data_IF_004945125081
#
_entry.id   IF_004945125081
#
_cell.length_a   1.000
_cell.length_b   1.000
_cell.length_c   1.000
_cell.angle_alpha   90.00
_cell.angle_beta   90.00
_cell.angle_gamma   90.00
#
_symmetry.space_group_name_H-M   'P 1'
#
loop_
_entity.id
_entity.type
_entity.pdbx_description
1 polymer ?
#
# COMPACT_ATOMS: atom_id res chain seq x y z
N UNK A 1 5.04 1.83 0.12
CA UNK A 1 4.85 1.68 -1.45
C UNK A 1 3.76 0.89 -1.96
N UNK A 2 3.06 1.38 -3.24
CA UNK A 2 2.05 0.94 -3.91
C UNK A 2 1.85 1.01 -4.99
N UNK A 3 2.04 -0.14 -5.86
CA UNK A 3 2.48 -0.51 -7.55
C UNK A 3 1.64 -1.60 -7.76
N UNK A 4 1.25 -1.38 -9.17
CA UNK A 4 0.45 -2.21 -10.04
C UNK A 4 1.60 -3.48 -10.26
N UNK A 5 2.87 -3.74 -10.02
CA UNK A 5 4.16 -4.66 -10.80
C UNK A 5 3.46 -5.90 -9.56
N UNK A 6 3.84 -6.55 -10.28
CA UNK A 6 3.74 -8.44 -9.74
C UNK A 6 4.32 -7.91 -7.77
N UNK A 7 3.79 -8.91 -6.96
CA UNK A 7 4.63 -8.86 -5.64
C UNK A 7 5.79 -9.27 -5.70
N UNK A 8 6.43 -9.94 -5.84
CA UNK A 8 8.17 -10.24 -6.15
C UNK A 8 8.82 -9.21 -6.53
N UNK A 9 7.98 -8.53 -7.67
CA UNK A 9 8.91 -7.39 -7.71
C UNK A 9 9.02 -6.30 -7.11
N UNK A 10 7.64 -5.80 -6.73
CA UNK A 10 7.33 -5.17 -5.47
C UNK A 10 8.34 -4.93 -4.33
N UNK A 11 8.57 -6.01 -4.00
CA UNK A 11 9.63 -6.65 -2.65
C UNK A 11 11.04 -6.05 -3.03
N UNK A 12 11.11 -6.75 -4.26
CA UNK A 12 12.99 -6.69 -4.53
C UNK A 12 13.23 -4.89 -4.70
N UNK A 13 12.54 -4.56 -5.17
CA UNK A 13 12.25 -2.85 -5.35
C UNK A 13 12.33 -1.98 -3.80
N UNK A 14 11.45 -2.55 -3.14
CA UNK A 14 11.00 -2.27 -2.11
C UNK A 14 12.48 -2.64 -0.74
N UNK A 15 12.90 -3.44 -0.83
CA UNK A 15 14.30 -3.39 0.25
C UNK A 15 15.54 -2.58 -1.19
N UNK A 16 15.42 -2.80 -2.08
CA UNK A 16 16.64 -1.85 -2.85
C UNK A 16 16.47 -0.55 -2.61
N UNK A 17 15.20 0.27 -2.22
CA UNK A 17 14.92 1.43 -2.17
C UNK A 17 15.08 1.65 -0.21
N UNK A 18 14.60 0.69 0.71
CA UNK A 18 15.43 0.86 1.82
C UNK A 18 13.73 0.85 2.75
N UNK A 19 13.16 0.62 1.65
CA UNK A 19 11.75 0.67 2.36
C UNK A 19 11.55 -0.20 3.06
N UNK A 20 11.61 -1.70 2.60
CA UNK A 20 12.18 -2.86 3.30
C UNK A 20 13.50 -3.58 3.94
N UNK A 21 13.37 -4.01 5.03
CA UNK A 21 14.64 -4.71 5.28
C UNK A 21 15.25 -5.68 4.35
N UNK A 22 16.02 -6.47 4.54
CA UNK A 22 16.42 -7.85 3.86
C UNK A 22 16.03 -8.73 4.35
N UNK A 23 15.69 -8.97 5.56
CA UNK A 23 14.83 -9.86 6.24
C UNK A 23 12.81 -9.84 6.42
N UNK A 24 12.99 -8.51 5.64
CA UNK A 24 11.67 -7.81 6.13
C UNK A 24 10.25 -8.85 6.08
N UNK A 25 10.16 -10.25 5.58
CA UNK A 25 9.11 -11.06 5.52
C UNK A 25 9.06 -11.50 7.22
N UNK A 26 9.92 -11.39 7.95
CA UNK A 26 9.83 -11.67 9.15
C UNK A 26 9.69 -10.97 10.27
N UNK A 27 9.94 -10.06 10.31
CA UNK A 27 9.93 -8.42 10.88
C UNK A 27 8.38 -7.68 11.01
N UNK A 28 7.89 -7.76 11.86
CA UNK A 28 6.82 -6.83 12.32
C UNK A 28 7.18 -5.59 12.37
N UNK A 29 6.83 -4.10 11.68
CA UNK A 29 5.38 -4.03 10.94
C UNK A 29 5.32 -4.27 9.76
N UNK A 30 6.59 -5.28 8.55
CA UNK A 30 6.71 -4.90 7.31
C UNK A 30 5.17 -5.72 6.37
N UNK A 31 3.92 -5.25 6.65
CA UNK A 31 2.94 -6.63 6.17
C UNK A 31 3.51 -5.86 4.59
N UNK A 32 3.53 -7.16 3.77
CA UNK A 32 3.77 -7.42 2.20
C UNK A 32 2.27 -7.67 1.74
N UNK A 33 1.04 -7.19 1.16
CA UNK A 33 0.10 -7.57 0.61
C UNK A 33 0.13 -7.72 -1.15
N UNK A 34 -1.33 -8.48 -1.37
CA UNK A 34 -1.53 -8.49 -3.15
C UNK A 34 -2.83 -7.08 -2.41
N UNK A 35 -3.52 -6.24 -3.79
CA UNK A 35 -4.22 -5.31 -3.75
C UNK A 35 -5.29 -6.13 -3.96
N UNK A 36 -5.70 -7.27 -4.33
CA UNK A 36 -6.93 -8.27 -4.28
C UNK A 36 -7.12 -8.51 -3.01
N UNK A 37 -5.89 -8.67 -2.43
CA UNK A 37 -6.41 -9.20 -0.58
C UNK A 37 -6.63 -8.50 -0.03
N UNK A 38 -6.28 -6.75 0.06
CA UNK A 38 -6.44 -5.76 0.81
C UNK A 38 -7.97 -5.56 0.31
N UNK A 39 -8.28 -5.45 -1.20
CA UNK A 39 -9.63 -5.02 -1.11
C UNK A 39 -10.59 -6.42 -1.18
N UNK A 40 -10.33 -7.58 -0.66
CA UNK A 40 -11.22 -8.21 0.23
C UNK A 40 -11.72 -7.77 1.63
N UNK A 41 -11.05 -7.26 1.87
CA UNK A 41 -11.00 -6.57 3.60
C UNK A 41 -11.79 -6.05 3.71
N UNK A 42 -12.88 -6.35 4.67
CA UNK A 42 -13.83 -5.40 5.43
C UNK A 42 -13.37 -4.14 5.61
N UNK A 43 -14.23 -2.81 5.55
CA UNK A 43 -13.49 -1.53 6.12
C UNK A 43 -12.80 -1.13 7.36
N UNK A 44 -13.40 -2.05 8.54
CA UNK A 44 -12.56 -2.13 10.17
C UNK A 44 -11.42 -2.97 9.50
N UNK A 45 -11.08 -3.89 9.02
CA UNK A 45 -9.90 -4.85 8.57
C UNK A 45 -9.29 -3.99 7.60
N UNK A 46 -9.26 -3.26 7.17
CA UNK A 46 -9.00 -2.17 6.27
C UNK A 46 -8.34 -1.02 7.13
N UNK A 47 -8.65 -0.78 7.84
CA UNK A 47 -8.56 0.50 8.43
C UNK A 47 -6.96 -0.27 9.52
N UNK A 48 -7.55 -1.66 10.18
CA UNK A 48 -6.51 -2.20 11.28
C UNK A 48 -5.22 -2.55 10.32
N UNK A 49 -5.23 -3.44 8.98
CA UNK A 49 -3.90 -3.28 8.56
C UNK A 49 -3.19 -2.18 7.73
N UNK A 50 -4.00 -1.19 7.34
CA UNK A 50 -3.12 0.07 6.28
C UNK A 50 -2.47 0.72 7.52
N UNK A 51 -2.09 0.86 8.57
CA UNK A 51 -0.61 1.20 8.99
C UNK A 51 0.31 0.10 8.67
N UNK A 52 0.10 -1.08 8.65
CA UNK A 52 1.47 -2.27 8.90
C UNK A 52 1.66 -2.57 7.14
N UNK A 53 1.05 -1.72 6.13
CA UNK A 53 1.58 -2.19 4.88
C UNK A 53 2.00 -1.27 4.13
N UNK A 54 3.48 -1.48 4.19
CA UNK A 54 4.87 -1.08 3.42
C UNK A 54 4.63 -1.97 2.12
N UNK A 55 4.48 -2.63 2.09
CA UNK A 55 4.55 -3.01 0.39
C UNK A 55 3.05 -3.70 -0.45
N UNK A 56 2.42 -2.63 -1.16
CA UNK A 56 0.91 -3.62 -2.07
C UNK A 56 1.54 -3.63 -3.14
N UNK A 57 1.40 -4.79 -3.79
CA UNK A 57 1.47 -5.32 -5.63
C UNK A 57 0.44 -5.41 -5.39
N UNK A 58 0.30 -5.75 -7.00
CA UNK A 58 -1.06 -5.61 -8.06
C UNK A 58 -1.90 -5.09 -7.71
N UNK A 59 -1.70 -3.60 -7.47
CA UNK A 59 -3.13 -2.62 -7.25
C UNK A 59 -3.44 -1.85 -8.38
N UNK A 60 -4.56 -1.95 -8.61
CA UNK A 60 -5.30 -0.96 -9.17
C UNK A 60 -5.66 -0.05 -8.46
N UNK A 61 -5.64 1.30 -9.23
CA UNK A 61 -6.20 3.10 -9.02
C UNK A 61 -7.50 2.75 -7.75
N UNK A 62 -8.33 2.06 -7.59
CA UNK A 62 -8.84 2.00 -6.68
C UNK A 62 -8.69 1.39 -5.30
N UNK A 63 -7.45 0.64 -5.79
CA UNK A 63 -6.47 -0.15 -4.30
C UNK A 63 -5.56 0.88 -3.37
N UNK A 64 -5.23 2.07 -4.52
CA UNK A 64 -4.42 3.30 -4.16
C UNK A 64 -5.12 3.69 -3.53
N UNK A 65 -6.74 4.10 -3.49
CA UNK A 65 -7.65 5.20 -2.99
C UNK A 65 -8.14 4.87 -1.90
N UNK A 66 -7.79 3.07 -2.11
CA UNK A 66 -8.58 2.39 -0.58
C UNK A 66 -8.16 2.81 0.47
N UNK A 67 -6.48 2.69 0.16
CA UNK A 67 -5.34 2.38 1.11
C UNK A 67 -5.87 4.20 1.91
N UNK A 68 -5.25 5.39 0.97
CA UNK A 68 -5.39 6.26 1.47
C UNK A 68 -7.08 7.04 2.02
N UNK A 69 -7.73 6.21 1.99
CA UNK A 69 -8.89 6.23 2.64
C UNK A 69 -9.20 5.78 3.47
N UNK A 70 -8.84 4.28 4.10
CA UNK A 70 -8.55 3.52 5.13
C UNK A 70 -7.58 4.54 5.95
N UNK A 71 -6.33 4.81 5.79
CA UNK A 71 -5.37 6.12 6.47
C UNK A 71 -5.61 7.15 7.18
N UNK A 72 -6.82 7.97 6.83
CA UNK A 72 -7.33 9.18 7.18
C UNK A 72 -8.48 8.66 7.79
N UNK A 73 -9.38 7.67 7.77
CA UNK A 73 -10.32 7.45 8.77
C UNK A 73 -9.52 7.41 9.88
N UNK A 74 -8.41 6.75 9.69
CA UNK A 74 -7.87 6.46 11.24
C UNK A 74 -7.15 7.70 11.95
N UNK A 75 -7.43 8.99 11.27
CA UNK A 75 -7.18 10.22 11.78
C UNK A 75 -5.24 10.46 10.94
N UNK A 76 -4.85 9.43 10.10
CA UNK A 76 -3.76 10.03 9.85
C UNK A 76 -3.52 11.00 8.62
N UNK A 77 -2.39 12.21 8.68
CA UNK A 77 -2.22 12.89 7.69
C UNK A 77 -1.73 12.15 6.14
N UNK A 78 -1.94 12.25 5.58
CA UNK A 78 -1.18 11.10 4.15
C UNK A 78 -0.96 11.97 3.49
N UNK A 79 0.37 11.84 2.64
CA UNK A 79 0.61 12.07 1.43
C UNK A 79 0.85 11.16 0.75
N UNK A 80 0.41 11.73 -0.83
CA UNK A 80 0.51 10.72 -1.93
C UNK A 80 1.50 11.13 -3.17
N UNK A 81 2.63 10.31 -3.17
CA UNK A 81 3.20 10.61 -4.66
C UNK A 81 3.19 9.77 -5.61
N UNK A 82 2.71 10.18 -7.02
CA UNK A 82 2.49 9.00 -8.13
C UNK A 82 2.95 10.13 -9.68
N UNK A 83 3.58 9.34 -10.31
CA UNK A 83 3.95 9.81 -11.89
C UNK A 83 2.66 9.57 -12.95
N UNK A 84 1.57 8.46 -12.70
CA UNK A 84 0.87 7.69 -13.64
C UNK A 84 -0.89 8.27 -13.34
N UNK A 85 -1.60 8.57 -14.54
CA UNK A 85 -2.85 8.22 -14.66
C UNK A 85 -3.63 7.57 -13.62
N UNK A 86 -2.77 6.68 -13.21
CA UNK A 86 -3.49 5.06 -12.43
C UNK A 86 -3.58 5.91 -10.89
N UNK A 87 -2.69 6.91 -10.91
CA UNK A 87 -2.32 7.59 -9.14
C UNK A 87 -3.49 8.80 -9.08
N UNK A 88 -4.10 9.69 -9.91
CA UNK A 88 -4.74 10.65 -10.29
C UNK A 88 -6.20 10.17 -9.39
N UNK A 89 -6.54 9.16 -8.97
CA UNK A 89 -7.69 9.09 -7.81
C UNK A 89 -7.33 9.30 -6.62
N UNK A 90 -6.12 8.68 -6.52
CA UNK A 90 -5.40 8.90 -4.94
C UNK A 90 -5.12 10.40 -4.74
N UNK A 91 -4.54 11.01 -5.37
CA UNK A 91 -3.96 12.01 -5.72
C UNK A 91 -4.87 13.65 -5.79
N UNK A 92 -6.26 13.18 -6.12
CA UNK A 92 -7.36 14.51 -5.82
C UNK A 92 -8.04 14.04 -4.23
N UNK A 93 -7.55 12.60 -3.75
CA UNK A 93 -8.25 12.83 -2.11
C UNK A 93 -7.16 13.71 -1.22
N UNK A 94 -6.22 13.86 -1.94
CA UNK A 94 -5.72 14.30 -0.66
C UNK A 94 -5.77 15.80 -0.26
#
# INVERSE_FOLDING_TARGET
MVTGDNLITAKTIAVECGILDLDADLSEPNLIMEGKEFRGLTDVQREEVAEKISVMGRSSPNDKLLLVQALRKRGDVVAVTGDGTNDAPALHEV
#
